data_IF_982896580840
#
_entry.id   IF_982896580840
#
_cell.length_a   1.000
_cell.length_b   1.000
_cell.length_c   1.000
_cell.angle_alpha   90.00
_cell.angle_beta   90.00
_cell.angle_gamma   90.00
#
_symmetry.space_group_name_H-M   'P 1'
#
loop_
_entity.id
_entity.type
_entity.pdbx_description
1 polymer ?
#
# COMPACT_ATOMS: atom_id res chain seq x y z
N UNK A 1 -21.19 23.56 -15.05
CA UNK A 1 -20.10 24.16 -14.64
C UNK A 1 -19.55 23.36 -13.64
N UNK A 2 -20.57 22.44 -13.21
CA UNK A 2 -20.01 22.12 -11.53
C UNK A 2 -19.38 20.61 -11.86
N UNK A 3 -19.52 19.91 -13.06
CA UNK A 3 -19.07 18.68 -13.13
C UNK A 3 -17.55 18.86 -13.32
N UNK A 4 -17.07 19.89 -13.54
CA UNK A 4 -15.85 20.35 -14.32
C UNK A 4 -15.04 20.85 -12.68
N UNK A 5 -15.63 21.48 -12.15
CA UNK A 5 -15.00 21.84 -11.00
C UNK A 5 -15.32 20.75 -10.19
N UNK A 6 -15.87 19.31 -10.03
CA UNK A 6 -15.99 17.94 -9.25
C UNK A 6 -14.69 16.95 -10.11
N UNK A 7 -14.35 17.41 -11.45
CA UNK A 7 -13.15 16.51 -11.98
C UNK A 7 -11.93 17.43 -11.51
N UNK A 8 -12.03 18.46 -11.31
CA UNK A 8 -11.03 18.92 -10.53
C UNK A 8 -10.57 18.63 -9.37
N UNK A 9 -11.64 18.67 -8.54
CA UNK A 9 -11.63 18.55 -7.51
C UNK A 9 -11.18 16.91 -7.26
N UNK A 10 -11.71 16.27 -7.40
CA UNK A 10 -11.03 14.38 -7.74
C UNK A 10 -9.67 14.39 -7.29
N UNK A 11 -8.82 15.36 -8.73
CA UNK A 11 -7.60 14.79 -9.31
C UNK A 11 -7.01 15.95 -7.63
N UNK A 12 -7.14 16.51 -7.03
CA UNK A 12 -7.14 17.33 -6.02
C UNK A 12 -6.32 16.75 -4.77
N UNK A 13 -7.81 15.72 -4.21
CA UNK A 13 -8.19 15.30 -3.40
C UNK A 13 -6.99 14.33 -3.48
N UNK A 14 -7.33 13.56 -4.65
CA UNK A 14 -6.42 12.04 -4.80
C UNK A 14 -4.33 13.01 -4.69
N UNK A 15 -4.35 13.81 -5.65
CA UNK A 15 -3.06 14.00 -5.59
C UNK A 15 -2.72 14.62 -4.04
N UNK A 16 -3.36 15.23 -3.57
CA UNK A 16 -2.89 15.56 -2.31
C UNK A 16 -2.91 14.58 -0.94
N UNK A 17 -3.45 13.55 -0.98
CA UNK A 17 -3.58 12.29 -0.27
C UNK A 17 -2.64 11.50 -0.29
N UNK A 18 -2.07 11.51 -2.19
CA UNK A 18 -0.57 10.02 -2.27
C UNK A 18 0.68 11.89 -1.73
N UNK A 19 0.50 12.77 -1.75
CA UNK A 19 1.67 13.05 -1.38
C UNK A 19 1.67 13.49 0.13
N UNK A 20 0.84 13.33 0.73
CA UNK A 20 0.97 12.46 1.73
C UNK A 20 1.30 11.60 2.60
N UNK A 21 0.97 10.62 1.73
CA UNK A 21 1.10 9.30 1.77
C UNK A 21 2.33 8.50 1.12
N UNK A 22 2.84 9.67 -0.04
CA UNK A 22 4.44 9.20 -0.05
C UNK A 22 5.52 9.94 0.74
N UNK A 23 5.31 11.00 1.44
CA UNK A 23 5.80 11.47 2.46
C UNK A 23 5.68 10.99 3.78
N UNK A 24 4.83 10.22 3.88
CA UNK A 24 4.56 9.29 5.09
C UNK A 24 5.55 7.84 4.60
N UNK A 25 5.27 7.49 3.70
CA UNK A 25 6.03 6.68 3.02
C UNK A 25 7.57 6.35 3.28
N UNK A 26 8.18 7.70 2.77
CA UNK A 26 9.58 7.83 2.85
C UNK A 26 10.24 7.93 4.18
N UNK A 27 9.32 8.30 5.13
CA UNK A 27 9.61 8.51 6.67
C UNK A 27 9.96 7.09 7.38
N UNK A 28 9.22 6.24 6.98
CA UNK A 28 8.59 5.10 7.37
C UNK A 28 7.68 5.10 8.67
N UNK A 29 6.84 6.04 8.51
CA UNK A 29 5.79 6.57 9.53
C UNK A 29 4.60 6.68 9.02
N UNK A 30 4.17 5.11 8.31
CA UNK A 30 2.67 5.15 7.82
C UNK A 30 1.79 4.53 8.50
N UNK A 31 0.69 5.28 9.24
CA UNK A 31 -0.30 5.43 10.63
C UNK A 31 -0.38 3.62 10.09
N UNK A 32 -0.60 3.07 11.44
CA UNK A 32 -1.02 1.65 11.64
C UNK A 32 -2.73 2.05 11.36
N UNK A 33 -3.25 2.83 11.13
CA UNK A 33 -4.53 3.25 10.61
C UNK A 33 -5.04 4.16 9.73
N UNK A 34 -4.84 3.30 8.52
CA UNK A 34 -4.97 3.95 6.80
C UNK A 34 -6.13 4.40 6.92
N UNK A 35 -7.47 4.37 6.99
CA UNK A 35 -8.68 4.92 6.90
C UNK A 35 -8.72 6.35 6.29
N UNK A 36 -8.17 7.22 7.03
CA UNK A 36 -8.06 8.69 6.56
C UNK A 36 -7.93 8.58 5.08
N UNK A 37 -6.52 8.18 4.75
CA UNK A 37 -5.74 7.59 3.53
C UNK A 37 -7.07 6.68 2.23
N UNK A 38 -7.52 6.12 2.95
CA UNK A 38 -8.91 5.32 2.08
C UNK A 38 -10.24 5.85 1.67
N UNK A 39 -10.44 6.73 3.20
CA UNK A 39 -11.67 7.91 2.45
C UNK A 39 -11.32 9.05 1.78
N UNK A 40 -10.14 9.83 1.42
CA UNK A 40 -9.95 10.37 0.81
C UNK A 40 -9.47 9.94 -0.77
N UNK A 41 -9.40 8.62 -1.13
CA UNK A 41 -9.17 8.20 -2.10
C UNK A 41 -10.69 7.61 -2.62
N UNK A 42 -11.59 7.39 -1.69
CA UNK A 42 -12.92 6.94 -1.85
C UNK A 42 -13.74 8.52 -2.77
N UNK A 43 -13.46 9.39 -1.64
CA UNK A 43 -13.96 10.76 -2.28
C UNK A 43 -13.46 10.75 -3.43
N UNK A 44 -12.47 11.14 -3.65
CA UNK A 44 -11.61 11.43 -5.16
C UNK A 44 -12.10 10.68 -5.95
N UNK A 45 -12.36 9.25 -6.07
CA UNK A 45 -13.14 8.45 -6.87
C UNK A 45 -14.45 8.43 -7.50
N UNK A 46 -15.30 9.21 -5.96
CA UNK A 46 -16.52 9.43 -6.71
C UNK A 46 -16.97 10.63 -7.23
N UNK A 47 -16.03 11.63 -6.62
CA UNK A 47 -15.69 12.78 -7.49
C UNK A 47 -15.82 12.91 -9.18
N UNK A 48 -14.85 12.18 -9.06
CA UNK A 48 -14.37 11.80 -10.75
C UNK A 48 -15.43 11.29 -11.47
N UNK A 49 -16.04 9.89 -11.02
CA UNK A 49 -17.09 9.52 -11.42
C UNK A 49 -18.48 10.14 -11.53
N UNK A 50 -18.54 10.98 -10.56
CA UNK A 50 -19.79 11.46 -10.67
C UNK A 50 -19.40 12.59 -11.94
N UNK A 51 -18.29 13.51 -11.91
CA UNK A 51 -18.24 14.09 -12.80
C UNK A 51 -18.15 13.73 -14.30
N UNK A 52 -17.52 12.21 -14.70
CA UNK A 52 -17.71 11.80 -16.00
C UNK A 52 -19.29 11.45 -16.41
N UNK A 53 -19.97 11.32 -15.48
CA UNK A 53 -21.37 10.98 -15.55
C UNK A 53 -22.31 12.17 -16.25
N UNK A 54 -22.13 12.96 -15.94
CA UNK A 54 -22.55 14.68 -16.24
C UNK A 54 -21.74 15.01 -17.70
N UNK A 55 -21.62 15.84 -18.26
CA UNK A 55 -21.07 16.32 -18.92
C UNK A 55 -19.91 17.49 -19.40
N UNK A 56 -18.47 16.98 -18.77
CA UNK A 56 -17.19 17.38 -18.20
C UNK A 56 -16.98 18.26 -18.91
N UNK A 57 -16.71 18.03 -20.26
CA UNK A 57 -15.89 18.40 -21.50
C UNK A 57 -14.42 17.80 -21.60
N UNK A 58 -13.69 18.03 -22.07
CA UNK A 58 -12.21 17.72 -21.73
C UNK A 58 -11.14 18.40 -20.46
N UNK A 59 -12.01 19.71 -20.30
CA UNK A 59 -11.31 20.62 -19.18
C UNK A 59 -12.03 19.50 -18.10
N UNK A 60 -12.45 18.77 -17.28
CA UNK A 60 -13.39 18.45 -16.42
C UNK A 60 -12.95 17.11 -16.63
N UNK A 61 -13.30 16.34 -17.67
CA UNK A 61 -13.13 14.87 -18.10
C UNK A 61 -12.13 14.03 -17.76
N UNK A 62 -10.70 14.88 -18.50
CA UNK A 62 -9.58 14.30 -17.89
C UNK A 62 -8.94 14.58 -16.55
N UNK A 63 -9.33 15.47 -15.39
CA UNK A 63 -8.41 15.44 -14.22
C UNK A 63 -9.63 14.22 -13.90
N UNK A 64 -11.10 14.43 -14.36
CA UNK A 64 -12.07 13.10 -13.07
C UNK A 64 -11.44 11.75 -13.67
N UNK A 65 -10.95 11.33 -14.75
CA UNK A 65 -10.57 10.44 -14.92
C UNK A 65 -9.25 9.98 -14.61
N UNK A 66 -8.70 11.05 -14.56
CA UNK A 66 -7.38 10.93 -13.73
C UNK A 66 -7.19 10.57 -12.41
N UNK A 67 -8.07 11.20 -11.30
CA UNK A 67 -8.71 11.43 -10.36
C UNK A 67 -9.14 9.85 -9.72
N UNK A 68 -10.46 9.77 -10.45
CA UNK A 68 -11.17 8.38 -10.59
C UNK A 68 -9.83 7.02 -10.69
N UNK A 69 -9.40 6.91 -11.63
CA UNK A 69 -8.34 5.74 -12.02
C UNK A 69 -7.35 5.55 -11.18
N UNK A 70 -6.38 6.92 -10.36
CA UNK A 70 -5.73 6.77 -9.45
C UNK A 70 -5.89 6.53 -8.08
N UNK A 71 -7.05 6.74 -7.79
CA UNK A 71 -7.75 6.42 -6.20
C UNK A 71 -7.93 5.20 -6.54
N UNK A 72 -8.89 4.72 -7.63
CA UNK A 72 -9.14 3.46 -7.62
C UNK A 72 -8.11 2.39 -7.68
N UNK A 73 -7.02 2.36 -8.23
CA UNK A 73 -5.58 2.06 -8.39
C UNK A 73 -4.80 2.03 -6.90
N UNK A 74 -5.59 2.96 -6.00
CA UNK A 74 -4.80 3.02 -4.44
C UNK A 74 -5.60 2.12 -3.32
N UNK A 75 -7.27 2.29 -3.81
CA UNK A 75 -7.75 1.34 -3.09
C UNK A 75 -7.57 -0.49 -3.47
N UNK A 76 -7.32 -0.79 -5.00
CA UNK A 76 -6.92 -1.59 -5.08
C UNK A 76 -5.58 -2.60 -4.44
N UNK A 77 -4.75 -1.11 -4.69
CA UNK A 77 -3.19 -1.83 -3.72
C UNK A 77 -3.45 -1.72 -2.09
N UNK A 78 -4.71 -1.44 -1.40
CA UNK A 78 -4.91 -1.45 -0.14
C UNK A 78 -6.01 -2.93 -0.06
N UNK A 79 -6.94 -3.61 -1.02
CA UNK A 79 -7.34 -4.15 -0.77
C UNK A 79 -6.76 -5.53 -0.82
N UNK A 80 -5.62 -5.62 -1.83
CA UNK A 80 -4.84 -6.72 -1.76
C UNK A 80 -3.06 -6.86 -0.95
N UNK A 81 -3.17 -5.96 -0.55
CA UNK A 81 -2.22 -5.51 0.70
C UNK A 81 -1.62 -6.13 1.74
N UNK A 82 -3.30 -6.86 2.21
CA UNK A 82 -3.05 -7.05 3.79
C UNK A 82 -2.51 -8.43 3.56
N UNK A 83 -1.20 -8.47 4.29
CA UNK A 83 -0.28 -9.76 4.50
C UNK A 83 -1.00 -10.52 5.86
N UNK A 84 -1.36 -11.75 5.45
CA UNK A 84 -1.87 -12.84 6.51
C UNK A 84 -0.25 -13.40 7.06
N UNK A 85 -0.42 -13.26 8.28
CA UNK A 85 0.75 -13.97 8.96
C UNK A 85 -0.37 -15.25 9.37
N UNK A 86 0.33 -16.50 9.40
CA UNK A 86 -0.53 -17.70 9.99
C UNK A 86 -0.40 -17.58 11.94
N UNK A 87 -1.50 -17.46 12.58
CA UNK A 87 -1.26 -17.54 13.64
C UNK A 87 -0.24 -18.75 14.50
N UNK A 88 0.57 -17.89 15.01
CA UNK A 88 0.67 -19.35 16.56
C UNK A 88 2.46 -19.79 15.82
N UNK A 89 2.70 -19.48 14.79
CA UNK A 89 4.07 -19.72 14.26
C UNK A 89 5.43 -19.75 14.86
N UNK A 90 5.58 -18.69 15.53
CA UNK A 90 6.51 -17.72 16.46
C UNK A 90 6.18 -17.66 17.79
N UNK A 91 6.78 -18.51 18.82
CA UNK A 91 6.41 -18.26 20.43
C UNK A 91 7.66 -17.67 20.92
N UNK A 92 7.89 -16.42 22.31
CA UNK A 92 8.98 -16.56 22.90
C UNK A 92 9.20 -17.72 23.45
N UNK A 93 10.05 -18.19 23.80
CA UNK A 93 10.58 -19.40 24.62
C UNK A 93 10.28 -20.54 23.99
N UNK A 94 9.99 -20.50 22.43
CA UNK A 94 9.90 -21.80 21.49
C UNK A 94 10.68 -21.97 20.56
N UNK A 95 11.14 -23.71 20.63
CA UNK A 95 12.63 -23.31 19.85
C UNK A 95 12.33 -22.66 18.30
N UNK A 96 13.12 -22.12 17.93
CA UNK A 96 12.78 -21.72 16.05
C UNK A 96 12.41 -22.82 15.21
N UNK A 97 11.29 -22.87 14.51
CA UNK A 97 11.03 -23.85 13.80
C UNK A 97 12.43 -24.26 12.54
N UNK A 98 12.40 -25.23 11.97
CA UNK A 98 13.48 -26.05 10.93
C UNK A 98 13.15 -25.18 10.04
N UNK A 99 14.05 -24.35 8.86
CA UNK A 99 13.70 -23.94 7.73
C UNK A 99 15.24 -24.03 7.44
N UNK A 100 15.20 -23.78 5.73
CA UNK A 100 16.34 -23.98 4.69
C UNK A 100 16.25 -22.85 3.81
N UNK A 101 17.25 -22.58 3.43
CA UNK A 101 17.31 -21.52 2.25
C UNK A 101 18.96 -21.77 1.53
N UNK A 102 18.20 -21.21 0.35
CA UNK A 102 19.79 -20.64 -0.57
C UNK A 102 19.93 -19.38 -0.08
N UNK A 103 21.73 -19.27 0.30
CA UNK A 103 21.98 -18.35 0.34
C UNK A 103 22.84 -17.43 -0.59
N UNK A 104 22.98 -16.26 -0.30
CA UNK A 104 24.06 -15.42 -1.09
C UNK A 104 24.66 -15.98 -2.11
N UNK A 105 25.63 -16.88 -1.63
CA UNK A 105 26.41 -17.92 -2.19
C UNK A 105 26.19 -19.00 -3.30
N UNK A 106 24.93 -19.64 -3.25
CA UNK A 106 24.31 -20.40 -3.75
C UNK A 106 24.25 -22.13 -2.70
N UNK A 107 24.95 -21.89 -1.26
CA UNK A 107 24.66 -22.42 -0.90
C UNK A 107 23.88 -22.85 0.29
N UNK A 108 23.24 -23.88 0.52
CA UNK A 108 22.21 -24.27 1.72
C UNK A 108 22.79 -24.11 2.50
N UNK A 109 21.88 -23.03 3.50
CA UNK A 109 21.33 -22.51 4.78
C UNK A 109 20.56 -23.42 5.79
N UNK A 110 20.85 -24.05 6.38
CA UNK A 110 20.23 -24.29 7.24
C UNK A 110 19.61 -24.20 8.79
N UNK A 111 19.11 -23.61 9.45
CA UNK A 111 18.42 -23.34 10.61
C UNK A 111 18.85 -23.98 11.57
N UNK A 112 19.76 -25.11 11.41
CA UNK A 112 19.98 -25.82 12.80
C UNK A 112 21.98 -25.53 12.91
N UNK A 113 22.24 -24.64 11.80
CA UNK A 113 23.56 -24.11 12.20
C UNK A 113 23.34 -23.07 13.19
N UNK A 114 22.64 -22.38 13.44
CA UNK A 114 22.22 -21.61 14.64
C UNK A 114 22.43 -22.16 16.10
N UNK A 115 22.19 -23.17 16.31
CA UNK A 115 21.98 -23.95 17.58
C UNK A 115 23.69 -23.46 18.14
N UNK A 116 23.31 -23.19 19.81
CA UNK A 116 24.05 -22.66 20.44
C UNK A 116 24.72 -21.20 20.56
N UNK A 117 24.13 -20.39 19.46
CA UNK A 117 24.47 -19.29 19.14
C UNK A 117 23.06 -18.50 19.55
N UNK A 118 23.32 -17.10 20.08
CA UNK A 118 22.35 -15.67 20.03
C UNK A 118 22.05 -15.12 18.29
N UNK A 119 20.98 -15.11 17.94
CA UNK A 119 21.27 -14.66 16.55
C UNK A 119 19.84 -13.67 16.27
N UNK A 120 19.80 -12.66 15.71
CA UNK A 120 18.73 -12.12 15.07
C UNK A 120 18.56 -12.36 13.66
N UNK A 121 17.40 -12.82 13.66
CA UNK A 121 16.28 -12.63 12.07
C UNK A 121 16.08 -11.99 12.09
N UNK A 122 16.04 -11.09 10.45
CA UNK A 122 15.01 -10.10 9.92
C UNK A 122 14.75 -10.27 8.61
N UNK A 123 13.17 -10.41 8.48
CA UNK A 123 12.74 -10.22 7.54
C UNK A 123 12.23 -9.18 6.81
N UNK A 124 12.71 -9.41 5.57
CA UNK A 124 12.52 -7.64 4.47
C UNK A 124 11.74 -8.56 3.40
N UNK A 125 10.54 -7.72 2.68
CA UNK A 125 9.03 -7.66 2.00
C UNK A 125 9.89 -7.90 0.51
N UNK A 126 11.31 -7.24 0.51
CA UNK A 126 11.72 -7.25 -0.97
C UNK A 126 13.64 -7.38 -0.70
N UNK A 127 14.15 -7.57 -1.39
CA UNK A 127 15.68 -6.88 -1.53
C UNK A 127 15.38 -6.04 -3.08
N UNK A 128 16.30 -4.92 -3.02
CA UNK A 128 16.43 -3.42 -3.56
C UNK A 128 18.11 -4.19 -3.99
#
# INVERSE_FOLDING_TARGET
MDDVILGWMSIAVMAASIRLWIRAFQRVEIPENRSGFVAAWVIGAALGVVALMGEPGLLGGVPAGIGAGASAFFLLTVAIGKQKVAAGVIQVGAAIPRFSAIDEHGQTFDSESLAGHPVLIKFFRGHW
#
